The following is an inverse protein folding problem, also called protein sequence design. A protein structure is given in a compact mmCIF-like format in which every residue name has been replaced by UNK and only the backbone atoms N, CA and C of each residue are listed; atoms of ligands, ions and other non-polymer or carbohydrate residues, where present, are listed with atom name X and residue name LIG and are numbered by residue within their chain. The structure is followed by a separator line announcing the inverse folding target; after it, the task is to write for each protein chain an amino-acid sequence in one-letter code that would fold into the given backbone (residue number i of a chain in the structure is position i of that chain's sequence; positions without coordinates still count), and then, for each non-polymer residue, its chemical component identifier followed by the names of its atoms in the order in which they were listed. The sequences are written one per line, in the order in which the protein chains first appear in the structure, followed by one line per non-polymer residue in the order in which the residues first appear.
data_IF_394659378809
#
_entry.id   IF_394659378809
#
_cell.length_a   1.000
_cell.length_b   1.000
_cell.length_c   1.000
_cell.angle_alpha   90.00
_cell.angle_beta   90.00
_cell.angle_gamma   90.00
#
_symmetry.space_group_name_H-M   'P 1'
#
loop_
_entity.id
_entity.type
_entity.pdbx_description
1 polymer ?
#
# COMPACT_ATOMS: atom_id res chain seq x y z
N UNK A 1 -7.28 -14.73 -18.89
CA UNK A 1 -6.39 -15.54 -18.33
C UNK A 1 -6.34 -15.06 -17.04
N UNK A 2 -6.99 -16.45 -16.09
CA UNK A 2 -7.36 -16.73 -14.83
C UNK A 2 -6.68 -16.17 -14.12
N UNK A 3 -6.65 -15.11 -13.14
CA UNK A 3 -5.73 -14.89 -12.16
C UNK A 3 -4.62 -15.40 -11.34
N UNK A 4 -5.30 -16.36 -10.78
CA UNK A 4 -4.84 -17.58 -10.04
C UNK A 4 -3.76 -18.36 -10.76
N UNK A 5 -3.30 -18.22 -12.15
CA UNK A 5 -2.44 -18.90 -12.81
C UNK A 5 -1.84 -18.07 -13.21
N UNK A 6 -1.96 -16.57 -13.70
CA UNK A 6 -1.14 -15.56 -13.54
C UNK A 6 -0.16 -15.15 -12.48
N UNK A 7 -0.78 -15.17 -11.62
CA UNK A 7 -0.16 -15.02 -10.12
C UNK A 7 0.65 -15.18 -9.53
N UNK A 8 0.08 -17.48 -9.78
CA UNK A 8 1.48 -18.36 -9.59
C UNK A 8 2.60 -17.95 -10.47
N UNK A 9 2.44 -18.06 -11.86
CA UNK A 9 3.77 -17.85 -12.75
C UNK A 9 4.78 -16.40 -12.56
N UNK A 10 4.13 -15.61 -11.99
CA UNK A 10 5.14 -14.14 -12.03
C UNK A 10 5.23 -14.12 -10.70
N UNK A 11 4.74 -15.20 -9.48
CA UNK A 11 5.22 -14.76 -8.13
C UNK A 11 6.92 -16.46 -7.66
N UNK A 12 6.28 -17.45 -8.88
CA UNK A 12 7.17 -18.62 -9.00
C UNK A 12 8.21 -18.90 -9.97
N UNK A 13 8.19 -17.90 -10.98
CA UNK A 13 8.95 -18.28 -12.29
C UNK A 13 9.37 -16.51 -12.31
N UNK A 14 8.63 -15.76 -12.91
CA UNK A 14 9.38 -15.04 -13.13
C UNK A 14 9.13 -13.88 -11.58
N UNK A 15 9.91 -13.54 -10.89
CA UNK A 15 10.54 -12.95 -9.82
C UNK A 15 10.44 -10.69 -9.97
N UNK A 16 10.81 -10.98 -11.50
CA UNK A 16 11.06 -9.26 -12.44
C UNK A 16 9.74 -8.67 -12.40
N UNK A 17 8.84 -9.66 -12.72
CA UNK A 17 7.07 -9.11 -13.50
C UNK A 17 6.53 -8.44 -12.37
N UNK A 18 6.18 -7.07 -12.41
CA UNK A 18 4.54 -7.09 -11.05
C UNK A 18 3.88 -6.93 -12.37
N UNK A 19 2.46 -7.46 -11.91
CA UNK A 19 1.17 -7.83 -13.00
C UNK A 19 0.36 -6.14 -12.58
N UNK A 20 0.45 -5.51 -13.44
CA UNK A 20 -0.30 -4.32 -13.57
C UNK A 20 -1.50 -4.15 -14.41
N UNK A 21 -2.18 -4.15 -13.57
CA UNK A 21 -3.87 -4.11 -14.44
C UNK A 21 -4.74 -4.87 -12.98
N UNK A 22 -5.99 -4.32 -13.17
CA UNK A 22 -7.47 -4.78 -12.53
C UNK A 22 -7.74 -6.12 -12.77
N UNK A 23 -8.01 -6.84 -11.96
CA UNK A 23 -8.91 -8.43 -12.01
C UNK A 23 -9.77 -8.40 -12.69
N UNK A 24 -9.69 -8.51 -14.12
CA UNK A 24 -10.59 -8.57 -14.99
C UNK A 24 -11.69 -9.60 -15.44
N UNK A 25 -11.65 -11.11 -14.65
CA UNK A 25 -12.08 -11.66 -14.70
C UNK A 25 -11.98 -12.73 -13.60
N UNK A 26 -12.62 -12.80 -12.44
CA UNK A 26 -12.56 -14.15 -11.68
C UNK A 26 -13.39 -15.03 -12.09
N UNK A 27 -12.97 -16.14 -12.77
CA UNK A 27 -12.91 -17.02 -13.27
C UNK A 27 -13.31 -18.19 -12.41
N UNK A 28 -14.58 -18.88 -11.60
CA UNK A 28 -14.68 -19.39 -10.73
C UNK A 28 -14.22 -21.01 -11.46
N UNK A 29 -13.41 -21.82 -11.31
CA UNK A 29 -13.50 -23.22 -11.19
C UNK A 29 -14.64 -24.36 -10.58
N UNK A 30 -15.10 -24.83 -11.44
CA UNK A 30 -16.46 -26.26 -11.42
C UNK A 30 -16.08 -27.43 -11.82
N UNK A 31 -16.31 -28.01 -11.23
CA UNK A 31 -16.08 -29.37 -11.91
C UNK A 31 -17.56 -30.14 -12.28
N UNK A 32 -17.43 -30.29 -13.50
CA UNK A 32 -18.25 -31.01 -14.68
C UNK A 32 -18.35 -32.57 -14.66
N UNK A 33 -19.81 -32.90 -13.81
CA UNK A 33 -20.17 -34.59 -14.01
C UNK A 33 -21.09 -34.45 -14.88
N UNK A 34 -21.49 -36.11 -15.52
CA UNK A 34 -22.31 -36.39 -16.09
C UNK A 34 -23.71 -36.36 -15.47
N UNK A 35 -24.71 -36.00 -16.16
CA UNK A 35 -26.08 -36.04 -15.60
C UNK A 35 -26.45 -37.82 -15.58
N UNK A 36 -27.09 -37.85 -14.30
CA UNK A 36 -27.46 -38.77 -13.88
C UNK A 36 -25.97 -39.40 -12.96
N UNK A 37 -24.97 -39.03 -12.81
CA UNK A 37 -23.58 -40.04 -12.18
C UNK A 37 -24.56 -40.55 -10.39
N UNK A 38 -24.49 -41.63 -10.50
CA UNK A 38 -24.98 -41.72 -8.93
C UNK A 38 -23.81 -41.80 -8.18
N UNK A 39 -22.58 -41.68 -8.12
CA UNK A 39 -21.52 -40.71 -6.89
C UNK A 39 -21.52 -39.65 -6.80
N UNK A 40 -22.49 -38.57 -7.51
CA UNK A 40 -22.01 -37.26 -7.66
C UNK A 40 -22.59 -36.51 -6.22
N UNK A 41 -23.90 -36.92 -5.32
CA UNK A 41 -23.82 -37.10 -4.04
C UNK A 41 -22.74 -37.27 -3.01
N UNK A 42 -22.21 -38.11 -3.21
CA UNK A 42 -21.11 -38.36 -2.46
C UNK A 42 -19.90 -37.53 -2.85
N UNK A 43 -19.76 -37.54 -3.96
CA UNK A 43 -18.47 -36.45 -4.43
C UNK A 43 -19.03 -34.93 -3.63
N UNK A 44 -19.84 -34.43 -3.69
CA UNK A 44 -20.41 -33.00 -3.20
C UNK A 44 -19.99 -33.06 -1.83
N UNK A 45 -20.69 -34.38 -1.18
CA UNK A 45 -20.74 -34.48 0.60
C UNK A 45 -19.07 -34.32 0.99
N UNK A 46 -18.42 -35.04 0.55
CA UNK A 46 -16.97 -35.34 0.37
C UNK A 46 -16.03 -33.85 0.37
N UNK A 47 -16.28 -33.37 -0.31
CA UNK A 47 -16.02 -31.83 -0.56
C UNK A 47 -15.89 -31.27 0.15
N UNK A 48 -17.42 -30.69 0.82
CA UNK A 48 -17.91 -30.09 1.75
C UNK A 48 -17.06 -30.40 2.63
N UNK A 49 -16.88 -31.47 3.07
CA UNK A 49 -16.25 -32.44 4.57
C UNK A 49 -14.75 -31.75 4.41
N UNK A 50 -13.98 -31.85 3.31
CA UNK A 50 -12.58 -31.50 3.56
C UNK A 50 -12.90 -30.06 3.70
N UNK A 51 -13.36 -28.94 3.15
CA UNK A 51 -13.66 -27.76 3.68
C UNK A 51 -13.67 -27.42 4.75
N UNK A 52 -14.63 -28.14 5.35
CA UNK A 52 -15.00 -27.66 6.48
C UNK A 52 -13.68 -28.17 7.70
N UNK A 53 -12.93 -29.06 7.01
CA UNK A 53 -11.52 -29.53 8.12
C UNK A 53 -10.91 -29.06 7.77
N UNK A 54 -10.36 -27.57 6.84
CA UNK A 54 -9.63 -27.23 6.86
C UNK A 54 -8.55 -27.77 5.74
N UNK A 55 -8.57 -29.26 4.89
CA UNK A 55 -7.60 -30.18 4.76
C UNK A 55 -7.43 -29.17 3.04
N UNK A 56 -8.26 -28.82 2.88
CA UNK A 56 -7.87 -27.72 1.39
C UNK A 56 -7.16 -27.19 1.51
N UNK A 57 -6.64 -26.39 2.85
CA UNK A 57 -5.85 -25.00 2.91
C UNK A 57 -5.03 -25.50 2.52
N UNK A 58 -4.80 -26.79 3.71
CA UNK A 58 -3.26 -27.46 4.05
C UNK A 58 -3.01 -28.06 2.71
N UNK A 59 -3.68 -28.42 1.40
CA UNK A 59 -3.49 -28.90 0.38
C UNK A 59 -3.25 -27.89 -0.76
N UNK A 60 -3.68 -26.83 -0.81
CA UNK A 60 -3.46 -25.41 -1.38
C UNK A 60 -1.85 -25.22 -0.78
N UNK A 61 -1.92 -24.96 0.02
CA UNK A 61 -0.39 -24.64 0.73
C UNK A 61 0.54 -25.25 0.58
N UNK A 62 0.63 -26.71 0.54
CA UNK A 62 1.45 -27.77 -0.38
C UNK A 62 1.72 -27.54 -1.31
N UNK A 63 0.67 -27.39 -2.49
CA UNK A 63 1.02 -27.20 -4.04
C UNK A 63 1.08 -26.15 -4.34
N UNK A 64 0.59 -25.25 -3.93
CA UNK A 64 0.62 -23.40 -4.34
C UNK A 64 1.55 -22.58 -3.55
N UNK A 65 2.05 -22.83 -2.51
CA UNK A 65 3.04 -22.00 -1.84
C UNK A 65 4.70 -22.51 -1.98
N UNK A 66 4.86 -23.39 -3.15
CA UNK A 66 6.27 -23.83 -3.22
C UNK A 66 6.78 -22.57 -4.37
N UNK A 67 6.85 -21.66 -3.90
CA UNK A 67 7.29 -19.79 -3.94
C UNK A 67 9.18 -19.89 -3.69
N UNK A 68 9.82 -20.13 -4.83
CA UNK A 68 11.11 -20.37 -4.59
C UNK A 68 11.18 -18.99 -5.50
N UNK A 69 10.94 -18.04 -5.10
CA UNK A 69 11.59 -16.61 -5.40
C UNK A 69 12.22 -16.49 -3.66
N UNK A 70 13.63 -16.65 -4.07
CA UNK A 70 14.24 -15.99 -2.78
C UNK A 70 13.83 -14.55 -2.84
N UNK A 71 13.18 -14.13 -1.76
CA UNK A 71 13.30 -13.06 -1.32
C UNK A 71 14.24 -11.88 -2.21
N UNK A 72 14.34 -11.52 -2.89
CA UNK A 72 14.94 -10.35 -3.10
C UNK A 72 15.02 -8.98 -1.86
N UNK A 73 14.49 -9.02 -0.99
CA UNK A 73 14.63 -8.86 0.50
C UNK A 73 15.91 -9.38 0.98
N UNK A 74 16.67 -10.33 0.85
CA UNK A 74 18.01 -10.62 1.07
C UNK A 74 18.82 -9.73 0.42
N UNK A 75 18.60 -8.94 -0.18
CA UNK A 75 19.77 -7.89 -0.99
C UNK A 75 18.85 -6.63 -0.47
N UNK A 76 19.49 -6.39 0.72
CA UNK A 76 19.01 -4.88 0.93
C UNK A 76 18.94 -3.83 0.11
N UNK A 77 17.62 -3.63 -0.27
CA UNK A 77 17.07 -3.03 -1.31
C UNK A 77 16.87 -1.34 -0.64
N UNK A 78 18.25 -0.42 -0.68
CA UNK A 78 18.11 0.58 -0.04
C UNK A 78 16.94 1.10 -0.01
N UNK A 79 16.80 1.61 0.56
CA UNK A 79 15.27 2.68 0.92
C UNK A 79 15.19 3.88 -0.71
N UNK A 80 14.73 3.34 -1.59
CA UNK A 80 14.81 3.61 -2.42
C UNK A 80 14.44 5.43 -2.78
N UNK A 81 15.78 5.98 -3.09
CA UNK A 81 15.32 7.02 -3.64
C UNK A 81 14.02 7.52 -4.49
N UNK A 82 13.19 6.14 -5.00
CA UNK A 82 12.00 6.30 -6.31
C UNK A 82 11.08 6.77 -5.27
N UNK A 83 10.97 6.02 -3.64
CA UNK A 83 9.89 6.20 -3.13
C UNK A 83 10.01 7.91 -2.38
N UNK A 84 10.81 8.04 -1.84
CA UNK A 84 11.23 9.12 -1.30
C UNK A 84 11.42 10.30 -2.22
N UNK A 85 11.32 10.82 -3.33
CA UNK A 85 11.32 11.08 -3.92
C UNK A 85 10.58 12.74 -3.32
N UNK A 86 9.32 12.69 -2.80
CA UNK A 86 8.26 13.70 -2.81
C UNK A 86 9.01 14.05 -1.13
N UNK A 87 9.47 13.61 -0.50
CA UNK A 87 9.88 14.34 0.49
C UNK A 87 11.09 15.16 0.79
N UNK A 88 12.13 14.74 -0.41
CA UNK A 88 13.19 15.76 -0.35
C UNK A 88 12.89 16.97 -1.26
N UNK A 89 11.65 16.78 -2.60
CA UNK A 89 11.05 18.58 -2.95
C UNK A 89 10.20 19.31 -1.95
N UNK A 90 9.70 18.13 -1.16
CA UNK A 90 9.03 19.41 0.24
C UNK A 90 10.21 19.83 1.10
N UNK A 91 11.33 19.41 1.39
CA UNK A 91 12.26 19.63 2.09
C UNK A 91 13.14 21.07 1.44
N UNK A 92 13.37 21.03 -0.21
CA UNK A 92 14.18 21.99 -0.76
C UNK A 92 13.40 23.04 -0.79
N UNK A 93 11.88 22.95 -0.78
CA UNK A 93 11.43 24.16 -1.15
C UNK A 93 11.70 24.81 -0.28
N UNK A 94 10.69 24.47 1.61
CA UNK A 94 10.71 24.98 2.62
C UNK A 94 12.04 25.71 2.75
N UNK A 95 13.47 24.71 2.28
CA UNK A 95 14.92 24.99 2.19
C UNK A 95 14.73 26.76 2.20
N UNK A 96 14.74 26.56 1.12
CA UNK A 96 14.41 27.87 -0.16
C UNK A 96 14.29 29.23 0.50
N UNK A 97 12.82 28.83 0.50
CA UNK A 97 12.03 29.66 0.90
C UNK A 97 12.36 29.94 2.37
N UNK A 98 13.13 29.50 3.24
CA UNK A 98 13.44 30.01 4.80
C UNK A 98 14.77 30.96 4.84
N UNK A 99 15.94 30.58 3.58
CA UNK A 99 16.88 30.97 3.29
C UNK A 99 16.34 32.96 2.82
N UNK A 100 15.80 32.53 2.00
CA UNK A 100 15.20 33.65 0.90
C UNK A 100 14.65 34.71 1.93
N UNK A 101 13.82 34.12 2.91
CA UNK A 101 13.36 35.35 3.70
C UNK A 101 13.91 35.97 4.57
N UNK A 102 15.11 34.76 5.63
CA UNK A 102 16.05 35.29 6.02
C UNK A 102 17.07 36.08 5.36
N UNK A 103 17.75 36.41 4.24
CA UNK A 103 18.46 37.06 3.92
C UNK A 103 17.57 38.27 3.34
N UNK A 104 16.22 38.65 3.30
CA UNK A 104 15.48 39.62 2.82
C UNK A 104 15.40 40.16 4.11
N UNK A 105 15.32 39.68 5.42
CA UNK A 105 14.54 40.28 6.53
C UNK A 105 16.12 40.46 7.03
N UNK A 106 16.97 40.11 6.68
CA UNK A 106 18.23 40.98 7.17
C UNK A 106 18.91 42.12 6.80
N UNK A 107 18.73 42.19 5.40
CA UNK A 107 18.76 43.29 4.39
C UNK A 107 17.76 44.72 4.51
N UNK A 108 17.10 43.75 5.27
CA UNK A 108 15.28 44.87 5.15
C UNK A 108 15.74 45.23 6.44
N UNK A 109 15.88 44.77 7.99
CA UNK A 109 16.17 45.37 8.69
C UNK A 109 17.17 45.81 9.01
N UNK A 110 18.55 46.14 8.05
CA UNK A 110 19.92 46.58 8.04
C UNK A 110 19.50 48.12 6.85
N UNK A 111 17.92 48.33 6.39
CA UNK A 111 17.44 49.13 5.16
C UNK A 111 15.79 50.01 6.06
N UNK A 112 15.47 49.63 6.57
CA UNK A 112 13.91 49.53 6.72
C UNK A 112 13.80 49.41 8.53
N UNK A 113 14.15 49.90 9.49
CA UNK A 113 13.39 49.43 10.57
C UNK A 113 12.63 49.54 11.48
N UNK A 114 11.34 48.38 10.50
CA UNK A 114 9.91 48.31 10.63
C UNK A 114 9.16 47.42 10.18
N UNK A 115 9.50 46.72 9.29
CA UNK A 115 8.52 45.79 9.00
C UNK A 115 8.31 44.13 10.27
N UNK A 116 9.27 43.94 11.17
CA UNK A 116 9.09 42.94 11.95
C UNK A 116 7.89 42.91 12.75
N UNK A 117 6.33 42.79 12.18
CA UNK A 117 5.13 42.25 12.92
C UNK A 117 4.62 40.91 12.54
N UNK A 118 4.42 41.17 10.83
CA UNK A 118 3.89 39.98 10.27
C UNK A 118 3.97 38.84 10.40
N UNK A 119 5.36 37.87 10.45
CA UNK A 119 5.75 36.74 10.19
C UNK A 119 5.29 36.02 11.76
N UNK A 120 5.47 36.17 12.81
CA UNK A 120 5.12 35.81 14.11
C UNK A 120 3.75 35.33 14.12
N UNK A 121 2.75 35.70 12.83
CA UNK A 121 1.71 34.98 12.89
C UNK A 121 1.31 33.89 12.50
N UNK A 122 2.13 33.73 10.72
CA UNK A 122 1.66 32.65 10.21
C UNK A 122 2.37 31.53 11.07
N UNK A 123 3.03 31.25 11.41
CA UNK A 123 3.62 30.61 12.46
C UNK A 123 2.41 29.55 13.63
N UNK A 124 1.80 30.59 14.06
CA UNK A 124 0.74 30.35 14.96
C UNK A 124 -0.33 29.54 14.22
N UNK A 125 -0.99 30.17 13.12
CA UNK A 125 -2.14 30.03 12.45
C UNK A 125 -1.95 28.29 12.24
N UNK A 126 -0.87 27.76 11.61
CA UNK A 126 -0.97 26.52 10.88
C UNK A 126 -0.92 25.83 12.23
N UNK A 127 -0.54 25.89 12.81
CA UNK A 127 -0.52 24.81 14.20
C UNK A 127 -2.18 24.64 14.25
N UNK A 128 -2.90 25.28 14.92
CA UNK A 128 -4.00 25.60 15.02
C UNK A 128 -5.15 25.24 13.97
N UNK A 129 -5.15 25.00 12.65
CA UNK A 129 -5.74 24.33 11.70
C UNK A 129 -5.67 22.60 11.68
N UNK A 130 -4.36 22.09 12.09
CA UNK A 130 -4.72 20.39 12.21
C UNK A 130 -4.71 20.09 13.96
N UNK A 131 -5.16 21.28 14.40
CA UNK A 131 -5.78 20.62 15.85
C UNK A 131 -7.29 21.11 15.54
N UNK A 132 -7.98 21.05 14.68
CA UNK A 132 -9.37 21.34 14.51
C UNK A 132 -10.13 20.15 13.76
N UNK A 133 -9.33 19.20 13.23
CA UNK A 133 -10.07 17.93 12.01
C UNK A 133 -9.62 16.82 13.48
N UNK A 134 -10.10 16.68 14.02
CA UNK A 134 -10.33 15.15 14.73
C UNK A 134 -11.72 15.40 15.76
N UNK A 135 -12.63 14.23 14.94
CA UNK A 135 -14.15 14.79 15.61
C UNK A 135 -14.14 14.29 17.17
N UNK A 136 -14.82 15.11 17.81
CA UNK A 136 -15.14 14.79 19.15
C UNK A 136 -16.69 14.04 19.09
N UNK A 137 -16.51 12.89 19.22
CA UNK A 137 -17.28 11.80 19.63
C UNK A 137 -16.63 10.75 20.75
N UNK A 138 -16.42 11.27 22.25
CA UNK A 138 -16.15 10.66 23.29
C UNK A 138 -17.06 11.31 24.51
N UNK A 139 -17.78 11.72 24.21
CA UNK A 139 -19.40 11.35 25.59
C UNK A 139 -20.15 10.83 25.14
N UNK A 140 -20.46 9.89 25.60
CA UNK A 140 -21.86 8.78 25.34
C UNK A 140 -21.60 7.72 26.27
N UNK A 141 -22.19 8.69 27.89
CA UNK A 141 -22.62 7.50 28.57
C UNK A 141 -22.26 8.30 30.03
#
# INVERSE_FOLDING_TARGET
MDTGVSTYVTNNIYCNLTLVGADFDNGVFGIVTPKQWIYAQDLDINILSLKEIDELDTLKQKWFQVSNCPDLSEKSTPIGIEDTGGLFLIFEVISILSLLLFIWNKRYKLKGNSFIRNCREKSSNKTEESAKTAPNNFFGL
#
